data_IF_891572380361
#
_entry.id   IF_891572380361
#
_cell.length_a   1.000
_cell.length_b   1.000
_cell.length_c   1.000
_cell.angle_alpha   90.00
_cell.angle_beta   90.00
_cell.angle_gamma   90.00
#
_symmetry.space_group_name_H-M   'P 1'
#
loop_
_entity.id
_entity.type
_entity.pdbx_description
1 polymer ?
#
# COMPACT_ATOMS: atom_id res chain seq x y z
N UNK A 1 2.60 -7.89 10.82
CA UNK A 1 1.75 -6.82 11.51
C UNK A 1 0.10 -7.07 11.09
N UNK A 2 0.06 -6.76 9.99
CA UNK A 2 -1.76 -7.66 9.64
C UNK A 2 -1.45 -9.14 9.35
N UNK A 3 -0.27 -9.57 8.44
CA UNK A 3 -0.63 -10.97 8.58
C UNK A 3 -0.43 -11.51 10.11
N UNK A 4 0.28 -11.10 10.71
CA UNK A 4 0.34 -11.72 12.16
C UNK A 4 -1.27 -11.82 12.94
N UNK A 5 -2.39 -10.85 12.57
CA UNK A 5 -3.28 -10.68 12.86
C UNK A 5 -4.27 -11.39 11.77
N UNK A 6 -4.01 -11.56 11.06
CA UNK A 6 -4.73 -13.13 10.22
C UNK A 6 -4.15 -14.32 10.94
N UNK A 7 -3.06 -14.49 11.30
CA UNK A 7 -2.19 -16.01 11.41
C UNK A 7 -2.90 -15.86 13.46
N UNK A 8 -2.66 -14.76 13.93
CA UNK A 8 -2.30 -15.53 15.89
C UNK A 8 -4.01 -14.93 16.37
N UNK A 9 -5.20 -15.23 15.36
CA UNK A 9 -6.06 -14.33 15.73
C UNK A 9 -7.81 -15.56 15.30
N UNK A 10 -7.81 -16.17 16.09
CA UNK A 10 -9.55 -16.66 16.58
C UNK A 10 -10.92 -16.13 16.07
N UNK A 11 -10.07 -14.75 16.03
CA UNK A 11 -11.67 -13.32 15.88
C UNK A 11 -11.37 -12.88 14.81
N UNK A 12 -10.60 -13.33 13.36
CA UNK A 12 -10.19 -12.79 12.30
C UNK A 12 -10.08 -13.83 11.46
N UNK A 13 -11.32 -14.42 11.69
CA UNK A 13 -11.52 -15.67 10.21
C UNK A 13 -11.46 -15.37 8.88
N UNK A 14 -10.94 -16.19 8.07
CA UNK A 14 -10.72 -16.11 6.90
C UNK A 14 -12.25 -16.64 6.39
N UNK A 15 -12.74 -15.94 5.30
CA UNK A 15 -14.00 -16.14 4.44
C UNK A 15 -15.33 -15.28 5.40
N UNK A 16 -14.90 -14.82 6.51
CA UNK A 16 -16.05 -14.17 7.30
C UNK A 16 -15.17 -12.37 7.25
N UNK A 17 -14.60 -12.80 7.31
CA UNK A 17 -14.01 -11.28 7.34
C UNK A 17 -12.70 -10.69 6.68
N UNK A 18 -12.13 -11.50 6.43
CA UNK A 18 -11.60 -10.99 5.04
C UNK A 18 -11.24 -12.47 3.79
N UNK A 19 -10.87 -11.84 3.13
CA UNK A 19 -10.94 -13.40 1.76
C UNK A 19 -9.17 -13.18 1.16
N UNK A 20 -9.40 -14.37 0.32
CA UNK A 20 -8.20 -14.58 -0.45
C UNK A 20 -8.40 -14.05 -1.74
N UNK A 21 -7.59 -13.12 -2.25
CA UNK A 21 -7.50 -12.68 -3.80
C UNK A 21 -6.35 -12.95 -4.54
N UNK A 22 -7.15 -13.82 -5.36
CA UNK A 22 -5.40 -14.40 -6.74
C UNK A 22 -5.36 -13.22 -7.85
N UNK A 23 -4.06 -12.72 -8.06
CA UNK A 23 -3.89 -12.41 -9.17
C UNK A 23 -3.07 -12.38 -10.32
N UNK A 24 -3.48 -12.03 -11.75
CA UNK A 24 -1.98 -12.08 -12.60
C UNK A 24 -1.23 -10.94 -12.85
N UNK A 25 -0.11 -11.16 -13.50
CA UNK A 25 0.94 -10.35 -14.17
C UNK A 25 -0.03 -9.22 -14.78
N UNK A 26 0.71 -7.74 -14.77
CA UNK A 26 -0.42 -6.78 -15.31
C UNK A 26 -1.45 -6.64 -14.63
N UNK A 27 -2.19 -7.25 -13.61
CA UNK A 27 -3.55 -7.11 -13.60
C UNK A 27 -3.66 -5.98 -12.67
N UNK A 28 -4.59 -4.75 -12.36
CA UNK A 28 -4.51 -3.96 -12.01
C UNK A 28 -5.59 -4.42 -10.75
N UNK A 29 -4.97 -4.24 -9.38
CA UNK A 29 -5.53 -4.57 -7.94
C UNK A 29 -6.61 -3.38 -7.70
N UNK A 30 -5.94 -2.35 -7.51
CA UNK A 30 -6.33 -1.40 -7.32
C UNK A 30 -5.92 0.04 -8.24
N UNK A 31 -7.13 0.96 -8.60
CA UNK A 31 -6.87 2.03 -9.31
C UNK A 31 -6.73 3.53 -8.17
N UNK A 32 -6.23 3.82 -8.90
CA UNK A 32 -6.12 5.80 -8.08
C UNK A 32 -6.80 6.29 -8.75
N UNK A 33 -7.28 6.64 -7.55
CA UNK A 33 -8.52 7.86 -7.38
C UNK A 33 -9.75 6.99 -6.90
N UNK A 34 -9.89 5.99 -6.68
CA UNK A 34 -11.13 4.81 -7.04
C UNK A 34 -11.09 4.97 -4.85
N UNK A 35 -12.73 5.43 -5.19
CA UNK A 35 -12.58 4.51 -2.79
C UNK A 35 -12.76 3.17 -3.49
N UNK A 36 -11.49 2.63 -2.00
CA UNK A 36 -12.12 1.23 -2.12
C UNK A 36 -11.61 1.08 -0.18
N UNK A 37 -12.57 0.96 0.50
CA UNK A 37 -12.35 0.16 1.61
C UNK A 37 -12.08 -1.00 2.14
N UNK A 38 -10.63 -1.25 1.42
CA UNK A 38 -10.11 -2.35 1.49
C UNK A 38 -8.69 -1.91 2.11
N UNK A 39 -8.02 -2.84 3.00
CA UNK A 39 -6.55 -2.97 3.22
C UNK A 39 -6.27 -4.24 3.03
N UNK A 40 -4.86 -4.46 2.11
CA UNK A 40 -4.08 -5.95 1.29
C UNK A 40 -3.21 -5.94 1.80
N UNK A 41 -3.13 -7.28 2.16
CA UNK A 41 -1.17 -8.12 2.56
C UNK A 41 -1.12 -9.38 1.49
N UNK A 42 0.30 -8.92 1.23
CA UNK A 42 0.65 -10.11 -0.16
C UNK A 42 0.89 -10.97 0.38
N UNK A 43 0.21 -12.19 0.27
CA UNK A 43 0.68 -13.46 0.45
C UNK A 43 1.46 -14.33 -0.18
N UNK A 44 1.72 -14.27 -1.66
CA UNK A 44 2.32 -14.73 -2.55
C UNK A 44 2.65 -13.67 -4.01
N UNK A 45 3.72 -13.46 -4.66
CA UNK A 45 3.68 -12.91 -5.48
C UNK A 45 4.22 -11.43 -5.44
N UNK A 46 4.19 -10.22 -6.10
CA UNK A 46 4.67 -9.06 -5.67
C UNK A 46 4.14 -8.47 -6.61
N UNK A 47 3.58 -7.36 -6.19
CA UNK A 47 3.05 -5.95 -7.01
C UNK A 47 3.59 -4.82 -6.40
N UNK A 48 3.13 -3.99 -7.72
CA UNK A 48 3.83 -3.25 -8.61
C UNK A 48 3.10 -1.95 -7.58
N UNK A 49 3.73 -0.63 -6.95
CA UNK A 49 2.50 0.67 -6.64
C UNK A 49 3.05 1.47 -8.15
N UNK A 50 2.34 1.79 -8.38
CA UNK A 50 2.28 2.92 -9.58
C UNK A 50 1.41 4.21 -9.54
N UNK A 51 2.00 5.82 -9.86
CA UNK A 51 1.08 6.71 -10.01
C UNK A 51 1.56 7.08 -11.84
N UNK A 52 0.14 7.76 -12.11
CA UNK A 52 -0.05 8.55 -13.11
C UNK A 52 0.88 9.91 -13.15
N UNK A 53 2.15 10.13 -14.56
CA UNK A 53 2.51 11.38 -14.46
C UNK A 53 2.18 11.75 -16.02
N UNK A 54 1.49 13.06 -16.16
CA UNK A 54 1.51 13.78 -17.41
C UNK A 54 2.53 14.29 -17.57
N UNK A 55 2.97 13.78 -19.12
CA UNK A 55 4.17 14.70 -19.39
C UNK A 55 3.51 15.32 -21.01
N UNK A 56 3.16 16.59 -21.05
CA UNK A 56 2.47 17.18 -22.26
C UNK A 56 1.59 16.62 -22.80
N UNK A 57 1.61 15.63 -23.91
CA UNK A 57 0.54 14.83 -24.84
C UNK A 57 0.33 13.68 -24.38
N UNK A 58 1.29 12.81 -23.21
CA UNK A 58 1.36 11.78 -23.05
C UNK A 58 1.49 11.15 -21.55
N UNK A 59 0.81 10.57 -21.19
CA UNK A 59 0.76 9.63 -19.46
C UNK A 59 1.75 8.20 -19.91
N UNK A 60 2.58 8.33 -18.81
CA UNK A 60 2.94 7.19 -18.27
C UNK A 60 2.58 7.05 -16.68
N UNK A 61 2.81 5.57 -16.24
CA UNK A 61 2.45 5.08 -15.26
C UNK A 61 4.06 4.41 -14.70
N UNK A 62 4.76 5.35 -14.21
CA UNK A 62 5.67 4.67 -14.02
C UNK A 62 5.74 3.55 -12.58
N UNK A 63 6.30 2.56 -12.40
CA UNK A 63 6.45 2.24 -10.89
C UNK A 63 7.27 2.60 -10.10
N UNK A 64 6.83 2.85 -8.02
CA UNK A 64 8.01 3.58 -8.14
C UNK A 64 8.42 2.79 -6.54
N UNK A 65 7.35 1.88 -6.35
CA UNK A 65 7.67 0.76 -5.18
C UNK A 65 7.06 -0.56 -5.62
N UNK A 66 7.99 -1.69 -5.09
CA UNK A 66 7.38 -3.01 -5.19
C UNK A 66 7.18 -3.28 -4.24
N UNK A 67 6.37 -3.49 -3.82
CA UNK A 67 5.87 -4.59 -2.39
C UNK A 67 6.24 -6.00 -2.80
N UNK A 68 6.17 -6.91 -1.65
CA UNK A 68 6.61 -8.28 -1.72
C UNK A 68 6.16 -8.88 -0.27
N UNK A 69 5.91 -10.32 -0.46
CA UNK A 69 5.41 -10.80 1.06
C UNK A 69 5.08 -10.10 2.15
N UNK A 70 4.45 -10.08 2.93
CA UNK A 70 3.91 -9.46 4.11
C UNK A 70 3.86 -7.98 4.30
N UNK A 71 4.04 -7.55 3.14
CA UNK A 71 3.83 -5.89 3.09
C UNK A 71 2.22 -5.85 2.56
N UNK A 72 2.35 -4.31 2.97
CA UNK A 72 0.61 -4.09 3.05
C UNK A 72 0.31 -2.81 2.09
N UNK A 73 -0.80 -2.67 1.61
CA UNK A 73 -1.42 -1.75 1.10
C UNK A 73 -2.99 -1.40 0.56
N UNK A 74 -3.13 -0.30 0.87
CA UNK A 74 -4.43 0.42 0.68
C UNK A 74 -4.57 0.98 2.36
N UNK A 75 -3.73 0.66 3.60
CA UNK A 75 -4.14 1.27 4.56
C UNK A 75 -4.22 2.92 4.94
N UNK A 76 -3.90 3.38 4.35
CA UNK A 76 -4.80 4.35 4.03
C UNK A 76 -5.92 5.07 4.11
N UNK A 77 -6.43 4.29 3.67
CA UNK A 77 -7.85 3.91 3.80
C UNK A 77 -8.70 4.13 5.10
N UNK A 78 -7.81 3.35 5.98
CA UNK A 78 -8.22 3.14 7.84
C UNK A 78 -7.95 4.18 8.41
N UNK A 79 -6.98 5.13 8.32
CA UNK A 79 -6.40 6.09 8.74
C UNK A 79 -7.38 7.44 8.50
N UNK A 80 -7.72 7.55 7.05
CA UNK A 80 -8.74 9.31 6.54
C UNK A 80 -9.75 8.22 5.49
N UNK A 81 -10.06 7.18 5.53
CA UNK A 81 -10.68 6.90 4.20
C UNK A 81 -10.63 7.93 3.52
N UNK A 82 -9.63 7.96 2.99
CA UNK A 82 -9.46 8.97 1.85
C UNK A 82 -9.46 7.94 0.62
N UNK A 83 -9.65 8.15 -1.36
CA UNK A 83 -9.60 7.43 -2.27
C UNK A 83 -8.07 7.01 -2.53
N UNK A 84 -7.65 5.95 -3.38
CA UNK A 84 -6.62 5.56 -3.45
C UNK A 84 -5.30 6.78 -3.98
N UNK A 85 -4.10 6.55 -3.53
CA UNK A 85 -3.42 7.87 -3.98
C UNK A 85 -2.37 7.22 -5.11
N UNK A 86 -2.12 6.02 -5.12
CA UNK A 86 -1.83 4.73 -6.11
C UNK A 86 -2.45 4.08 -6.82
N UNK A 87 -2.03 3.76 -7.86
CA UNK A 87 -2.65 2.57 -8.50
C UNK A 87 -1.78 1.24 -8.32
N UNK A 88 -2.52 -0.38 -8.08
CA UNK A 88 -1.66 -1.31 -7.80
C UNK A 88 -1.45 -2.10 -8.88
N UNK A 89 -0.69 -3.05 -9.63
CA UNK A 89 -0.38 -3.97 -10.39
C UNK A 89 0.29 -5.17 -10.05
N UNK A 90 -0.26 -6.27 -10.33
CA UNK A 90 0.39 -7.60 -10.14
C UNK A 90 1.90 -7.55 -10.93
N UNK A 91 2.95 -7.83 -10.36
CA UNK A 91 4.05 -8.21 -10.92
C UNK A 91 4.29 -9.54 -11.58
N UNK A 92 3.38 -10.66 -11.09
CA UNK A 92 3.73 -12.05 -11.35
C UNK A 92 2.52 -12.43 -10.71
N UNK A 93 2.15 -14.01 -10.90
CA UNK A 93 0.75 -14.27 -10.16
C UNK A 93 0.90 -14.45 -8.97
N UNK A 94 0.03 -14.29 -8.22
CA UNK A 94 0.00 -13.93 -6.96
C UNK A 94 -1.21 -14.01 -6.01
N UNK A 95 -1.24 -13.77 -4.82
CA UNK A 95 -2.63 -13.90 -4.05
C UNK A 95 -2.30 -12.64 -2.73
N UNK A 96 -3.73 -12.26 -2.42
CA UNK A 96 -3.50 -11.18 -1.32
C UNK A 96 -4.43 -11.57 -0.27
N UNK A 97 -4.18 -11.33 1.02
CA UNK A 97 -5.44 -11.20 1.71
C UNK A 97 -6.32 -9.76 1.58
N UNK A 98 -7.68 -10.06 1.33
CA UNK A 98 -8.25 -8.56 1.25
C UNK A 98 -9.64 -8.58 3.00
N UNK A 99 -9.02 -7.39 3.34
CA UNK A 99 -9.91 -7.16 3.84
C UNK A 99 -10.58 -5.67 4.26
N UNK A 100 -12.09 -5.77 4.43
CA UNK A 100 -12.68 -4.68 4.52
C UNK A 100 -12.40 -3.71 5.91
N UNK A 101 -12.46 -2.42 5.70
CA UNK A 101 -11.96 -1.61 6.48
C UNK A 101 -12.30 -1.61 7.62
N UNK A 102 -14.08 -1.47 7.14
CA UNK A 102 -14.99 -1.78 7.90
C UNK A 102 -14.82 -2.30 9.26
N UNK A 103 -14.73 -4.15 9.03
CA UNK A 103 -14.51 -4.93 9.49
C UNK A 103 -12.93 -5.01 10.20
N UNK A 104 -12.38 -4.63 9.88
CA UNK A 104 -10.98 -4.19 10.48
C UNK A 104 -10.86 -2.93 11.96
N UNK A 105 -11.81 -2.25 11.18
CA UNK A 105 -12.11 -0.69 12.43
C UNK A 105 -13.04 -1.77 13.52
N UNK A 106 -13.41 -2.19 12.98
CA UNK A 106 -14.80 -2.69 13.87
C UNK A 106 -13.94 -3.67 15.24
N UNK A 107 -13.28 -4.31 14.45
CA UNK A 107 -12.47 -5.42 14.74
C UNK A 107 -11.04 -4.89 16.18
N UNK A 108 -10.65 -3.56 15.39
CA UNK A 108 -9.87 -3.34 16.52
C UNK A 108 -10.88 -2.20 17.62
N UNK A 109 -12.15 -1.68 17.40
CA UNK A 109 -12.27 -0.86 18.47
C UNK A 109 -13.18 -2.04 18.96
N UNK A 110 -13.35 -2.86 19.20
CA UNK A 110 -13.57 -3.91 20.42
C UNK A 110 -12.42 -4.72 21.01
N UNK A 111 -11.31 -4.88 20.29
CA UNK A 111 -9.83 -5.14 21.13
C UNK A 111 -8.52 -4.12 21.26
N UNK A 112 -8.89 -2.98 22.18
CA UNK A 112 -7.93 -1.89 22.25
C UNK A 112 -6.40 -2.07 22.43
N UNK A 113 -5.91 -3.51 23.07
CA UNK A 113 -4.85 -3.85 23.35
C UNK A 113 -4.37 -4.33 22.12
N UNK A 114 -4.84 -4.73 21.10
CA UNK A 114 -4.76 -5.50 19.66
C UNK A 114 -4.63 -4.07 18.48
N UNK A 115 -5.57 -3.25 19.02
CA UNK A 115 -4.96 -1.90 18.76
C UNK A 115 -3.97 -0.96 18.16
N UNK A 116 -3.82 -0.84 19.94
CA UNK A 116 -2.64 -0.10 20.02
C UNK A 116 -1.78 -0.74 19.92
N UNK A 117 -1.44 -1.95 19.88
CA UNK A 117 0.10 -2.46 18.80
C UNK A 117 -0.36 -2.83 16.93
N UNK A 118 -1.16 -2.73 16.86
CA UNK A 118 -1.67 -2.33 15.37
C UNK A 118 -0.74 -1.36 15.08
N UNK A 119 -1.80 0.05 15.56
CA UNK A 119 -1.43 1.21 15.02
C UNK A 119 0.35 1.96 15.78
N UNK A 120 0.11 1.16 16.68
CA UNK A 120 2.07 1.17 16.54
C UNK A 120 2.76 0.88 15.78
N UNK A 121 2.62 -0.66 14.81
CA UNK A 121 2.93 -0.66 14.20
C UNK A 121 2.68 -0.05 12.42
N UNK A 122 1.60 0.23 12.45
CA UNK A 122 1.26 0.92 10.88
C UNK A 122 2.35 2.66 11.46
N UNK A 123 2.11 3.09 12.46
CA UNK A 123 2.82 3.78 12.36
C UNK A 123 4.09 4.35 12.26
N UNK A 124 4.92 3.13 12.11
CA UNK A 124 6.38 2.75 12.16
C UNK A 124 6.39 2.74 10.78
N UNK A 125 5.44 1.69 10.46
CA UNK A 125 5.57 1.40 8.46
C UNK A 125 5.35 2.86 7.57
N UNK A 126 4.39 3.77 8.28
CA UNK A 126 4.25 5.24 7.49
C UNK A 126 5.26 6.20 7.61
N UNK A 127 5.64 6.26 8.59
CA UNK A 127 7.03 6.85 8.86
C UNK A 127 7.62 6.41 8.50
N UNK A 128 8.46 4.68 8.07
CA UNK A 128 9.71 4.82 6.89
C UNK A 128 9.13 4.69 5.63
N UNK A 129 7.80 4.96 5.22
CA UNK A 129 7.66 4.81 3.80
C UNK A 129 7.57 6.64 3.67
N UNK A 130 7.30 7.79 4.49
CA UNK A 130 7.58 8.84 4.17
C UNK A 130 9.28 9.30 4.23
N UNK A 131 9.94 8.99 4.68
CA UNK A 131 11.73 8.86 4.97
C UNK A 131 12.06 8.53 4.12
N UNK A 132 11.41 7.33 3.09
CA UNK A 132 11.74 6.63 1.67
C UNK A 132 11.46 7.77 0.47
N UNK A 133 10.55 8.07 1.06
CA UNK A 133 9.33 9.16 -0.32
C UNK A 133 10.55 10.32 -0.08
N UNK A 134 10.18 11.04 1.02
CA UNK A 134 11.79 12.11 0.98
C UNK A 134 13.00 11.99 0.20
N UNK A 135 13.48 10.87 0.46
CA UNK A 135 14.87 10.94 0.02
C UNK A 135 14.75 10.68 -1.49
N UNK A 136 13.75 10.30 -2.09
CA UNK A 136 13.32 9.69 -3.56
C UNK A 136 12.99 10.91 -3.89
N UNK A 137 12.12 12.03 -3.38
CA UNK A 137 12.05 13.37 -3.62
C UNK A 137 13.14 14.62 -3.60
N UNK A 138 13.96 14.38 -2.99
CA UNK A 138 15.62 14.95 -2.82
C UNK A 138 16.22 14.38 -4.15
N UNK A 139 16.34 13.18 -4.21
CA UNK A 139 17.49 12.62 -5.32
C UNK A 139 16.55 13.11 -6.58
N UNK A 140 15.28 13.31 -7.11
CA UNK A 140 14.68 14.05 -8.59
C UNK A 140 14.80 15.46 -8.36
N UNK A 141 14.62 16.25 -6.92
CA UNK A 141 15.24 17.17 -7.29
C UNK A 141 16.61 17.30 -7.70
N UNK A 142 17.54 17.10 -7.04
CA UNK A 142 18.95 16.78 -7.12
C UNK A 142 19.16 16.37 -8.64
N UNK A 143 18.53 15.68 -9.15
CA UNK A 143 18.65 15.04 -10.83
C UNK A 143 18.09 16.06 -11.42
N UNK A 144 17.15 17.13 -11.35
CA UNK A 144 16.58 17.97 -12.36
C UNK A 144 17.76 19.34 -12.10
N UNK A 145 18.15 19.32 -10.87
CA UNK A 145 18.82 20.79 -10.74
C UNK A 145 20.57 20.61 -11.79
N UNK A 146 20.81 19.46 -12.02
CA UNK A 146 21.84 18.91 -12.66
C UNK A 146 21.87 18.89 -13.66
N UNK A 147 19.99 18.67 -14.44
CA UNK A 147 19.89 18.56 -15.67
C UNK A 147 19.39 20.11 -16.40
N UNK A 148 19.10 20.76 -15.16
CA UNK A 148 19.28 22.19 -16.13
C UNK A 148 20.58 23.08 -15.43
N UNK A 149 21.80 22.45 -14.93
CA UNK A 149 22.80 22.97 -14.95
C UNK A 149 23.21 23.73 -13.56
N UNK A 150 22.55 23.50 -12.18
CA UNK A 150 22.54 24.05 -11.08
C UNK A 150 23.44 23.15 -9.96
N UNK A 151 24.73 22.79 -10.68
CA UNK A 151 26.06 21.37 -10.06
C UNK A 151 26.78 22.40 -8.61
N UNK A 152 26.19 23.87 -8.57
CA UNK A 152 27.51 24.65 -7.86
C UNK A 152 26.76 25.28 -6.79
N UNK A 153 25.54 25.09 -6.39
CA UNK A 153 24.18 26.06 -5.15
C UNK A 153 25.01 25.07 -4.20
#
# INVERSE_FOLDING_TARGET
MLRDLLTDNDALNEGKHWWRQQFDTNEIIVREGERCGNVFVVLRGKVQVTGTVTLENRSIRPGFRTLEVGEVFGELALVDHSPHVASVIGVCPGELAVIPVDTLEEYLEDHPETAARFYRRLAKILSGRLRQTNRKMLSLLGWGLKAHGYERL
#
